data_IF_784344265573
#
_entry.id   IF_784344265573
#
_cell.length_a   1.000
_cell.length_b   1.000
_cell.length_c   1.000
_cell.angle_alpha   90.00
_cell.angle_beta   90.00
_cell.angle_gamma   90.00
#
_symmetry.space_group_name_H-M   'P 1'
#
loop_
_entity.id
_entity.type
_entity.pdbx_description
1 polymer ?
#
# COMPACT_ATOMS: atom_id res chain seq x y z
N UNK A 1 -68.15 -23.96 -16.30
CA UNK A 1 -66.59 -23.69 -16.21
C UNK A 1 -66.01 -23.28 -17.07
N UNK A 2 -64.94 -21.83 -17.25
CA UNK A 2 -65.23 -20.73 -16.39
C UNK A 2 -64.38 -19.80 -17.70
N UNK A 3 -65.26 -18.74 -17.86
CA UNK A 3 -64.25 -17.55 -18.80
C UNK A 3 -63.12 -17.00 -17.93
N UNK A 4 -61.79 -16.94 -18.74
CA UNK A 4 -60.92 -16.13 -18.41
C UNK A 4 -61.08 -14.59 -18.79
N UNK A 5 -60.84 -13.71 -17.49
CA UNK A 5 -60.69 -12.17 -17.33
C UNK A 5 -59.44 -12.25 -17.49
N UNK A 6 -59.88 -10.39 -18.71
CA UNK A 6 -58.57 -10.49 -19.36
C UNK A 6 -57.84 -9.00 -18.55
N UNK A 7 -58.30 -8.41 -17.01
CA UNK A 7 -57.72 -7.78 -16.07
C UNK A 7 -57.04 -7.80 -15.56
N UNK A 8 -55.98 -9.23 -15.13
CA UNK A 8 -55.28 -9.62 -14.62
C UNK A 8 -53.87 -9.13 -14.77
N UNK A 9 -53.20 -8.19 -13.94
CA UNK A 9 -52.48 -7.38 -13.82
C UNK A 9 -50.90 -8.12 -13.60
N UNK A 10 -51.04 -9.46 -13.50
CA UNK A 10 -49.62 -10.77 -13.16
C UNK A 10 -49.23 -10.92 -14.03
N UNK A 11 -48.48 -11.45 -14.80
CA UNK A 11 -47.54 -11.58 -16.24
C UNK A 11 -46.25 -12.55 -15.59
N UNK A 12 -45.90 -12.82 -15.25
CA UNK A 12 -44.37 -13.17 -14.84
C UNK A 12 -43.45 -13.68 -15.81
N UNK A 13 -44.15 -13.48 -17.22
CA UNK A 13 -42.70 -13.85 -18.37
C UNK A 13 -43.13 -12.30 -19.36
N UNK A 14 -43.31 -10.93 -18.77
CA UNK A 14 -43.45 -9.81 -19.69
C UNK A 14 -42.06 -9.26 -19.79
N UNK A 15 -41.11 -9.56 -20.59
CA UNK A 15 -39.90 -8.92 -21.14
C UNK A 15 -40.00 -7.50 -20.91
N UNK A 16 -39.69 -6.50 -20.27
CA UNK A 16 -39.35 -4.93 -20.13
C UNK A 16 -38.33 -5.03 -21.36
N UNK A 17 -38.87 -4.34 -22.75
CA UNK A 17 -38.21 -3.69 -23.43
C UNK A 17 -37.39 -2.67 -22.73
N UNK A 18 -36.87 -2.18 -22.90
CA UNK A 18 -35.85 -1.04 -22.68
C UNK A 18 -35.31 -0.42 -23.83
N UNK A 19 -35.70 0.94 -23.63
CA UNK A 19 -35.05 1.86 -25.28
C UNK A 19 -33.39 1.99 -24.90
N UNK A 20 -32.53 1.39 -25.19
CA UNK A 20 -31.41 1.95 -24.90
C UNK A 20 -30.92 2.98 -25.91
N UNK A 21 -31.35 4.52 -24.87
CA UNK A 21 -30.19 5.85 -25.05
C UNK A 21 -29.89 6.06 -24.67
N UNK A 22 -28.42 5.21 -25.34
CA UNK A 22 -26.97 5.43 -25.04
C UNK A 22 -26.70 7.28 -24.26
N UNK A 23 -26.82 7.67 -23.04
CA UNK A 23 -26.28 8.83 -22.43
C UNK A 23 -24.57 8.24 -22.69
N UNK A 24 -24.14 8.87 -23.48
CA UNK A 24 -22.50 8.68 -23.05
C UNK A 24 -22.25 9.93 -21.76
N UNK A 25 -22.01 9.31 -20.74
CA UNK A 25 -21.28 10.00 -19.66
C UNK A 25 -20.01 10.48 -20.39
N UNK A 26 -19.53 11.27 -20.91
CA UNK A 26 -18.45 11.72 -20.77
C UNK A 26 -17.70 11.99 -19.57
N UNK A 27 -17.31 10.70 -18.64
CA UNK A 27 -16.19 11.10 -17.81
C UNK A 27 -14.93 11.89 -17.84
N UNK A 28 -14.80 12.79 -18.23
CA UNK A 28 -13.50 13.58 -18.29
C UNK A 28 -12.82 13.13 -17.02
N UNK A 29 -11.97 12.18 -17.08
CA UNK A 29 -11.06 12.16 -16.17
C UNK A 29 -9.84 12.84 -16.33
N UNK A 30 -10.29 14.26 -16.09
CA UNK A 30 -9.14 14.91 -15.90
C UNK A 30 -8.39 14.72 -15.49
N UNK A 31 -7.06 14.13 -15.07
CA UNK A 31 -5.98 13.84 -13.69
C UNK A 31 -5.46 16.03 -14.01
N UNK A 32 -5.78 16.08 -13.26
CA UNK A 32 -5.62 17.53 -12.57
C UNK A 32 -4.88 17.36 -11.49
N UNK A 33 -3.08 17.72 -11.68
CA UNK A 33 -2.05 18.04 -11.67
C UNK A 33 -2.12 18.90 -10.79
N UNK A 34 -2.45 18.95 -9.54
CA UNK A 34 -1.98 20.07 -8.30
C UNK A 34 -0.73 19.82 -8.38
N UNK A 35 0.15 20.31 -8.41
CA UNK A 35 1.90 20.24 -8.06
C UNK A 35 1.47 21.56 -6.81
N UNK A 36 1.07 21.62 -5.57
CA UNK A 36 1.27 22.52 -4.28
C UNK A 36 2.48 22.54 -4.27
N UNK A 37 3.41 24.24 -4.10
CA UNK A 37 4.19 24.44 -3.54
C UNK A 37 3.80 24.89 -2.23
N UNK A 38 4.18 24.98 -1.04
CA UNK A 38 3.46 24.99 0.09
C UNK A 38 4.39 26.14 0.98
N UNK A 39 4.27 27.13 1.41
CA UNK A 39 4.69 28.34 2.23
C UNK A 39 4.06 28.10 3.81
N UNK A 40 4.81 27.62 4.72
CA UNK A 40 4.02 27.80 6.19
C UNK A 40 3.95 28.85 6.67
N UNK A 41 2.45 29.17 6.82
CA UNK A 41 1.99 30.64 8.30
C UNK A 41 1.98 29.85 9.32
N UNK A 42 2.73 30.14 10.43
CA UNK A 42 1.96 30.37 12.06
C UNK A 42 0.76 29.44 12.52
N UNK A 43 0.80 28.56 12.25
CA UNK A 43 -1.09 27.71 13.21
C UNK A 43 -0.14 27.01 14.54
N UNK A 44 -1.62 26.83 14.93
CA UNK A 44 -0.75 26.22 16.29
C UNK A 44 0.08 25.36 16.28
N UNK A 45 1.01 25.24 16.90
CA UNK A 45 2.49 23.63 16.78
C UNK A 45 1.20 22.28 17.19
N UNK A 46 -0.01 21.94 17.37
CA UNK A 46 -0.66 20.65 17.74
C UNK A 46 -2.03 20.74 17.37
N UNK A 47 -2.38 19.67 17.03
CA UNK A 47 -4.14 18.96 16.36
C UNK A 47 -4.29 18.18 17.21
N UNK A 48 -4.87 18.25 18.11
CA UNK A 48 -5.19 17.38 19.67
C UNK A 48 -4.20 16.60 20.25
N UNK A 49 -4.09 15.39 19.94
CA UNK A 49 -2.88 14.79 20.62
C UNK A 49 -1.80 14.56 19.58
N UNK A 50 -1.76 14.93 18.93
CA UNK A 50 -0.55 15.28 17.52
C UNK A 50 -0.57 16.30 17.31
N UNK A 51 1.60 16.50 17.72
CA UNK A 51 2.36 17.05 17.42
C UNK A 51 2.39 17.17 16.04
N UNK A 52 1.89 18.70 15.48
CA UNK A 52 2.58 18.83 14.13
C UNK A 52 4.07 19.02 14.14
N UNK A 53 4.39 18.79 12.61
CA UNK A 53 5.91 18.94 12.53
C UNK A 53 6.19 19.20 10.63
N UNK A 54 7.08 20.29 10.11
CA UNK A 54 7.03 20.46 9.04
C UNK A 54 7.27 19.72 7.83
N UNK A 55 6.79 19.64 6.81
CA UNK A 55 6.57 19.00 5.88
C UNK A 55 8.29 18.89 5.11
N UNK A 56 8.88 17.90 4.50
CA UNK A 56 10.20 17.66 3.83
C UNK A 56 10.46 18.99 2.93
N UNK A 57 11.70 19.46 2.94
CA UNK A 57 11.43 20.85 2.10
C UNK A 57 11.11 20.60 0.41
N UNK A 58 11.83 18.79 -0.28
CA UNK A 58 11.58 19.24 -1.74
C UNK A 58 9.86 17.70 -1.48
N UNK A 59 8.89 17.66 -0.59
CA UNK A 59 8.01 16.82 -0.25
C UNK A 59 7.43 17.08 -1.27
N UNK A 60 6.49 16.06 -1.88
CA UNK A 60 5.85 16.48 -2.92
C UNK A 60 4.24 15.54 -3.08
N UNK A 61 3.21 15.52 -3.28
CA UNK A 61 1.88 14.60 -2.93
C UNK A 61 0.81 14.98 -4.78
N UNK A 62 0.18 13.86 -4.63
CA UNK A 62 -0.73 14.49 -5.46
C UNK A 62 -2.17 13.53 -5.40
N UNK A 63 -2.98 13.91 -5.61
CA UNK A 63 -4.31 13.33 -5.43
C UNK A 63 -4.93 12.99 -6.46
N UNK A 64 -4.88 11.77 -6.26
CA UNK A 64 -5.12 10.23 -7.59
C UNK A 64 -6.54 10.19 -7.71
N UNK A 65 -7.37 10.64 -6.37
CA UNK A 65 -8.87 10.50 -6.72
C UNK A 65 -9.39 11.46 -5.32
N UNK A 66 -10.35 11.70 -6.02
CA UNK A 66 -11.87 12.38 -5.39
C UNK A 66 -12.96 11.73 -4.93
N UNK A 67 -13.43 11.53 -4.14
CA UNK A 67 -14.34 10.85 -3.75
C UNK A 67 -15.87 11.41 -2.94
N UNK A 68 -15.35 12.96 -2.56
CA UNK A 68 -16.11 13.68 -1.79
C UNK A 68 -17.55 13.98 -2.25
N UNK A 69 -18.52 13.52 -1.76
CA UNK A 69 -20.10 13.58 -1.60
C UNK A 69 -20.90 14.41 -0.71
N UNK A 70 -21.87 15.38 -0.77
CA UNK A 70 -22.17 16.01 -0.06
C UNK A 70 -23.34 15.59 0.53
N UNK A 71 -24.13 14.67 -0.81
CA UNK A 71 -25.15 14.20 -0.04
C UNK A 71 -24.79 12.38 1.00
N UNK A 72 -23.60 12.09 1.33
CA UNK A 72 -23.15 11.36 1.90
C UNK A 72 -22.69 12.41 3.78
N UNK A 73 -22.33 12.96 3.07
CA UNK A 73 -21.87 14.33 4.42
C UNK A 73 -20.61 13.75 4.90
N UNK A 74 -19.75 13.96 3.39
CA UNK A 74 -18.16 13.25 3.95
C UNK A 74 -17.32 13.61 2.25
N UNK A 75 -16.43 14.00 2.80
CA UNK A 75 -14.76 14.45 1.89
C UNK A 75 -14.30 12.87 1.91
N UNK A 76 -13.36 12.65 1.25
CA UNK A 76 -13.05 11.70 0.88
C UNK A 76 -11.73 11.57 -0.31
N UNK A 77 -10.87 11.78 0.27
CA UNK A 77 -9.12 11.83 -0.66
C UNK A 77 -8.49 10.41 -0.58
N UNK A 78 -7.87 10.23 -2.09
CA UNK A 78 -6.60 9.32 -2.08
C UNK A 78 -5.17 10.05 -2.34
N UNK A 79 -4.49 9.98 -1.95
CA UNK A 79 -3.02 10.69 -2.11
C UNK A 79 -1.83 9.82 -2.08
N UNK A 80 -1.23 10.13 -3.57
CA UNK A 80 0.10 9.64 -3.26
C UNK A 80 1.28 10.34 -3.30
N UNK A 81 1.90 10.04 -1.96
CA UNK A 81 2.88 10.59 -1.74
C UNK A 81 4.74 10.18 -2.27
N UNK A 82 5.63 11.34 -2.28
CA UNK A 82 6.73 10.87 -3.01
C UNK A 82 7.23 10.32 -1.93
N UNK A 83 7.47 10.64 -0.59
CA UNK A 83 8.03 10.19 0.05
C UNK A 83 7.43 9.64 1.63
N UNK A 84 8.06 8.43 2.63
CA UNK A 84 7.51 8.33 4.03
C UNK A 84 7.75 9.80 4.80
N UNK A 85 6.59 9.95 5.46
CA UNK A 85 6.40 10.79 6.84
C UNK A 85 6.17 10.38 7.70
N UNK A 86 6.56 11.09 8.81
CA UNK A 86 6.21 10.93 10.60
C UNK A 86 5.29 11.18 10.88
N UNK A 87 4.57 10.76 11.58
CA UNK A 87 3.06 10.68 12.13
C UNK A 87 2.61 12.59 12.24
N UNK A 88 3.68 13.09 12.84
CA UNK A 88 3.25 14.44 12.68
C UNK A 88 3.41 15.56 11.37
N UNK A 89 4.45 14.85 10.44
CA UNK A 89 4.23 15.48 8.96
C UNK A 89 2.94 14.93 8.34
N UNK A 90 2.47 13.91 8.77
CA UNK A 90 0.89 13.41 8.36
C UNK A 90 -0.32 14.53 9.13
N UNK A 91 -0.41 14.60 10.36
CA UNK A 91 -0.80 15.68 10.89
C UNK A 91 -0.88 16.87 10.26
N UNK A 92 0.33 17.18 9.90
CA UNK A 92 0.39 18.68 8.92
C UNK A 92 -0.39 18.38 7.98
N UNK A 93 -0.19 17.56 7.31
CA UNK A 93 -0.86 17.58 5.72
C UNK A 93 -2.03 17.16 5.56
N UNK A 94 -2.55 16.48 6.75
CA UNK A 94 -4.21 16.14 6.82
C UNK A 94 -4.83 17.55 7.34
N UNK A 95 -4.22 17.96 8.43
CA UNK A 95 -5.15 19.29 8.52
C UNK A 95 -4.78 20.51 7.30
N UNK A 96 -3.86 20.22 6.56
CA UNK A 96 -4.05 20.96 4.96
C UNK A 96 -5.08 20.79 4.01
N UNK A 97 -5.16 19.66 3.58
CA UNK A 97 -5.73 19.12 2.98
C UNK A 97 -7.62 19.14 3.47
N UNK A 98 -7.77 18.93 4.82
CA UNK A 98 -8.46 19.18 5.54
C UNK A 98 -9.34 20.38 5.23
N UNK A 99 -8.89 21.84 5.41
CA UNK A 99 -8.84 22.78 5.11
C UNK A 99 -8.78 23.53 3.76
N UNK A 100 -8.32 22.47 3.01
CA UNK A 100 -8.39 22.59 1.53
C UNK A 100 -9.72 22.85 0.82
N UNK A 101 -10.88 21.80 1.64
CA UNK A 101 -12.00 21.85 1.03
C UNK A 101 -13.42 22.55 2.10
N UNK A 102 -14.76 22.43 1.06
CA UNK A 102 -15.54 22.55 1.80
C UNK A 102 -15.72 21.76 3.44
N UNK A 103 -16.79 22.26 4.57
CA UNK A 103 -16.23 21.25 5.51
C UNK A 103 -17.76 20.46 4.83
N UNK A 104 -17.32 19.34 5.38
CA UNK A 104 -18.36 18.21 5.49
C UNK A 104 -18.20 17.45 7.15
N UNK A 105 -19.46 16.77 7.86
CA UNK A 105 -19.12 15.67 8.96
C UNK A 105 -17.92 14.74 8.48
N UNK A 106 -17.77 14.33 8.07
CA UNK A 106 -16.25 13.41 7.94
C UNK A 106 -15.36 13.46 7.12
N UNK A 107 -14.59 13.16 7.13
CA UNK A 107 -13.38 13.82 6.14
C UNK A 107 -12.36 12.25 6.32
N UNK A 108 -11.98 11.92 5.16
CA UNK A 108 -11.03 10.53 4.91
C UNK A 108 -9.96 10.70 3.94
N UNK A 109 -8.64 10.77 4.62
CA UNK A 109 -7.68 10.75 3.70
C UNK A 109 -7.02 8.94 3.47
N UNK A 110 -6.59 8.46 2.66
CA UNK A 110 -5.94 7.79 2.22
C UNK A 110 -4.36 7.87 1.08
N UNK A 111 -3.43 7.67 1.89
CA UNK A 111 -2.09 7.87 1.55
C UNK A 111 -1.40 6.54 0.72
N UNK A 112 -1.11 6.79 -0.63
CA UNK A 112 -0.48 5.38 -1.13
C UNK A 112 0.99 5.96 -0.98
N UNK A 113 2.30 5.00 -1.41
CA UNK A 113 3.67 5.76 -1.38
C UNK A 113 4.08 5.50 -3.27
N UNK A 114 4.49 6.05 -3.93
CA UNK A 114 4.48 6.03 -5.13
C UNK A 114 4.82 4.90 -5.74
N UNK A 115 6.23 3.78 -5.00
CA UNK A 115 6.30 2.43 -5.07
C UNK A 115 5.53 1.69 -4.64
N UNK A 116 3.92 2.04 -4.11
CA UNK A 116 2.98 0.90 -3.97
C UNK A 116 2.04 0.91 -4.56
N UNK A 117 1.75 1.85 -5.62
CA UNK A 117 0.63 1.97 -5.97
C UNK A 117 -0.10 1.19 -6.74
N UNK A 118 0.03 0.17 -6.93
CA UNK A 118 -0.66 -1.28 -7.07
C UNK A 118 -1.23 -1.93 -6.02
N UNK A 119 -0.61 -1.59 -4.54
CA UNK A 119 -1.05 -2.55 -3.60
C UNK A 119 -2.80 -2.08 -3.49
N UNK A 120 -2.87 -3.09 -2.62
CA UNK A 120 -4.39 -2.67 -2.31
C UNK A 120 -4.42 -1.99 -0.53
N UNK A 121 -3.33 -1.94 -0.23
CA UNK A 121 -3.26 -1.29 1.27
C UNK A 121 -2.59 0.25 1.13
N UNK A 122 -3.53 0.85 1.77
CA UNK A 122 -2.37 2.52 1.64
C UNK A 122 -1.15 2.00 2.98
N UNK A 123 -0.46 2.87 2.50
CA UNK A 123 0.26 3.29 3.70
C UNK A 123 0.36 3.25 4.93
N UNK A 124 -0.50 4.99 4.96
CA UNK A 124 -1.23 5.23 6.14
C UNK A 124 -2.36 5.91 5.47
N UNK A 125 -3.03 6.22 6.96
CA UNK A 125 -4.28 7.10 6.59
C UNK A 125 -4.92 7.83 7.64
N UNK A 126 -5.54 8.81 7.77
CA UNK A 126 -6.11 9.91 8.65
C UNK A 126 -7.74 10.34 8.22
N UNK A 127 -8.52 10.39 9.23
CA UNK A 127 -9.85 10.80 9.25
C UNK A 127 -10.18 12.03 10.35
N UNK A 128 -11.12 12.85 9.52
CA UNK A 128 -11.51 13.63 10.77
C UNK A 128 -13.20 13.20 10.75
N UNK A 129 -13.49 12.42 12.00
CA UNK A 129 -14.76 11.94 12.33
C UNK A 129 -14.94 11.82 13.90
N UNK A 130 -15.29 12.87 15.00
CA UNK A 130 -14.78 14.02 14.27
C UNK A 130 -13.68 14.47 14.62
N UNK A 131 -12.73 13.85 15.21
CA UNK A 131 -11.72 13.92 15.50
C UNK A 131 -10.16 13.65 14.62
N UNK A 132 -8.90 14.44 14.55
CA UNK A 132 -8.12 13.47 13.45
C UNK A 132 -7.66 12.24 14.45
N UNK A 133 -7.83 11.16 13.37
CA UNK A 133 -6.85 9.98 14.41
C UNK A 133 -6.23 9.40 12.72
N UNK A 134 -4.98 9.09 12.87
CA UNK A 134 -4.00 8.83 12.12
C UNK A 134 -3.64 7.46 12.14
N UNK A 135 -3.58 6.49 11.45
CA UNK A 135 -2.73 5.28 11.44
C UNK A 135 -1.57 4.91 10.00
N UNK A 136 -0.65 4.43 10.63
CA UNK A 136 0.40 3.71 9.64
C UNK A 136 0.43 2.89 9.79
N UNK A 137 -0.04 1.69 8.09
CA UNK A 137 0.05 1.01 8.25
C UNK A 137 1.48 -0.07 7.78
N UNK A 138 2.10 0.73 6.86
CA UNK A 138 3.47 0.47 6.39
C UNK A 138 4.31 0.61 7.50
N UNK A 139 5.20 0.76 7.27
CA UNK A 139 6.99 0.98 8.11
C UNK A 139 7.12 2.42 7.75
N UNK A 140 7.81 2.68 8.99
CA UNK A 140 8.48 4.60 8.86
C UNK A 140 9.69 4.48 8.26
N UNK A 141 10.14 5.50 8.36
CA UNK A 141 11.12 5.65 7.75
C UNK A 141 12.53 5.32 8.59
N UNK A 142 12.00 5.83 9.83
CA UNK A 142 13.40 5.19 11.01
C UNK A 142 13.25 3.45 10.85
N UNK A 143 11.95 2.99 11.23
CA UNK A 143 11.91 1.43 10.89
C UNK A 143 12.81 0.89 10.08
N UNK A 144 12.14 1.28 8.76
CA UNK A 144 13.11 1.01 7.95
C UNK A 144 14.71 1.11 7.85
N UNK A 145 15.02 2.04 8.06
CA UNK A 145 15.94 2.03 8.17
C UNK A 145 17.21 1.41 9.57
N UNK A 146 16.47 1.25 10.38
CA UNK A 146 17.13 0.32 11.77
C UNK A 146 17.11 -0.99 11.37
N UNK A 147 16.01 -1.55 9.93
CA UNK A 147 15.83 -2.96 9.46
C UNK A 147 16.77 -2.83 8.30
N UNK A 148 17.58 -1.92 7.62
CA UNK A 148 18.32 -2.14 7.15
C UNK A 148 19.91 -1.81 7.66
N UNK A 149 19.66 -1.11 8.21
CA UNK A 149 21.12 -1.07 9.21
C UNK A 149 21.36 -2.62 9.90
N UNK A 150 20.63 -3.15 9.89
CA UNK A 150 20.94 -4.76 10.79
C UNK A 150 20.71 -5.93 9.28
N UNK A 151 20.88 -5.44 8.10
CA UNK A 151 20.60 -6.15 7.15
C UNK A 151 22.25 -6.76 6.69
N UNK A 152 22.23 -7.84 6.46
CA UNK A 152 23.64 -8.66 5.88
C UNK A 152 24.44 -8.93 7.39
N UNK A 153 23.97 -8.36 8.29
CA UNK A 153 25.42 -8.98 9.37
C UNK A 153 24.34 -10.34 9.63
N UNK A 154 25.46 -11.58 8.99
CA UNK A 154 25.27 -12.94 8.80
C UNK A 154 26.47 -13.10 8.99
N UNK A 155 26.85 -14.27 9.67
CA UNK A 155 27.88 -15.25 9.60
C UNK A 155 28.26 -16.43 8.00
N UNK A 156 28.76 -15.27 7.06
CA UNK A 156 28.88 -16.48 6.06
C UNK A 156 28.87 -15.33 4.57
N UNK A 157 28.86 -15.93 3.65
CA UNK A 157 28.82 -15.24 1.91
C UNK A 157 27.53 -14.66 1.91
N UNK A 158 27.37 -13.39 1.99
CA UNK A 158 25.98 -12.86 1.59
C UNK A 158 25.85 -12.62 0.11
N UNK A 159 25.47 -13.55 -0.33
CA UNK A 159 24.75 -13.75 -1.98
C UNK A 159 23.79 -12.47 -2.49
N UNK A 160 22.98 -11.53 -1.41
CA UNK A 160 22.01 -10.62 -1.24
C UNK A 160 21.40 -9.69 -0.13
N UNK A 161 21.51 -8.77 -0.48
CA UNK A 161 20.48 -8.44 0.52
C UNK A 161 19.52 -7.23 -0.11
N UNK A 162 18.29 -7.49 0.44
CA UNK A 162 16.65 -7.43 -0.30
C UNK A 162 15.96 -6.19 0.90
N UNK A 163 14.83 -5.73 0.09
CA UNK A 163 14.19 -5.21 1.18
C UNK A 163 12.95 -5.39 0.57
N UNK A 164 11.54 -5.62 1.40
CA UNK A 164 10.19 -5.44 0.85
C UNK A 164 9.35 -4.85 1.35
N UNK A 165 9.08 -4.28 0.78
CA UNK A 165 7.89 -2.58 1.41
C UNK A 165 6.43 -3.40 1.57
N UNK A 166 5.87 -3.99 0.61
CA UNK A 166 4.71 -4.16 0.44
C UNK A 166 3.84 -4.87 0.95
N UNK A 167 4.15 -6.28 1.61
CA UNK A 167 3.76 -7.42 2.54
C UNK A 167 4.00 -7.25 4.02
N UNK A 168 5.22 -7.03 4.19
CA UNK A 168 6.12 -7.41 5.26
C UNK A 168 7.31 -6.05 5.89
N UNK A 169 7.48 -5.29 5.05
CA UNK A 169 8.75 -4.26 5.43
C UNK A 169 9.91 -4.82 6.28
N UNK A 170 10.28 -5.69 5.71
CA UNK A 170 11.01 -6.66 6.23
C UNK A 170 12.29 -6.48 5.20
N UNK A 171 13.36 -6.89 6.22
CA UNK A 171 14.28 -7.09 5.17
C UNK A 171 14.90 -8.04 5.25
N UNK A 172 15.71 -8.97 3.87
CA UNK A 172 16.28 -10.01 3.73
C UNK A 172 17.43 -10.53 2.83
N UNK A 173 18.12 -11.09 4.13
CA UNK A 173 19.80 -11.71 4.06
C UNK A 173 19.98 -12.65 2.93
N UNK A 174 20.16 -13.18 1.79
CA UNK A 174 20.25 -14.48 1.43
C UNK A 174 21.78 -14.80 1.56
N UNK A 175 22.45 -15.77 1.92
CA UNK A 175 24.24 -15.63 2.18
C UNK A 175 24.20 -17.31 2.00
N UNK A 176 25.52 -17.79 1.91
CA UNK A 176 26.12 -19.19 2.17
C UNK A 176 26.73 -19.53 3.22
N UNK A 177 26.84 -20.14 4.81
CA UNK A 177 27.90 -20.28 5.29
C UNK A 177 27.71 -22.30 4.99
N UNK A 178 29.15 -22.70 5.27
CA UNK A 178 29.33 -24.15 5.30
C UNK A 178 28.31 -24.89 4.26
N UNK A 179 28.97 -24.04 2.99
CA UNK A 179 27.73 -24.73 2.05
C UNK A 179 26.46 -25.08 2.05
N UNK A 180 25.75 -24.71 2.32
CA UNK A 180 24.57 -24.50 2.93
C UNK A 180 23.76 -22.99 2.43
N UNK A 181 22.46 -22.95 1.67
CA UNK A 181 22.38 -21.35 1.63
C UNK A 181 20.77 -21.14 2.58
N UNK A 182 20.84 -20.12 3.16
CA UNK A 182 20.22 -19.44 4.06
C UNK A 182 19.32 -18.09 3.60
N UNK A 183 18.51 -18.01 4.23
CA UNK A 183 17.85 -16.48 4.17
C UNK A 183 17.38 -16.33 5.94
N UNK A 184 17.62 -14.77 6.08
CA UNK A 184 17.65 -14.39 7.27
C UNK A 184 16.44 -13.11 7.14
N UNK A 185 15.22 -13.37 7.77
CA UNK A 185 14.58 -11.92 7.56
C UNK A 185 14.22 -11.05 8.98
N UNK A 186 14.34 -9.54 9.07
CA UNK A 186 14.46 -9.12 10.18
C UNK A 186 13.04 -8.26 9.64
N UNK A 187 12.04 -8.54 10.36
CA UNK A 187 10.69 -7.41 10.44
C UNK A 187 10.94 -6.03 10.77
N UNK A 188 10.20 -5.09 10.76
CA UNK A 188 9.73 -3.64 11.28
C UNK A 188 9.78 -3.65 12.54
N UNK A 189 9.20 -4.90 13.02
CA UNK A 189 9.20 -5.17 15.03
C UNK A 189 10.63 -5.49 15.25
N UNK A 190 11.99 -5.73 14.17
CA UNK A 190 13.15 -6.20 14.49
C UNK A 190 13.02 -7.47 14.74
N UNK A 191 11.69 -8.17 14.99
CA UNK A 191 11.98 -9.69 14.82
C UNK A 191 12.57 -10.56 13.56
N UNK A 192 14.10 -11.32 14.08
CA UNK A 192 14.34 -11.90 12.76
C UNK A 192 13.90 -13.92 12.76
N UNK A 193 14.43 -14.57 11.91
CA UNK A 193 14.17 -15.92 11.40
C UNK A 193 14.91 -15.49 10.55
N UNK A 194 15.85 -17.05 10.51
CA UNK A 194 16.93 -17.70 9.90
C UNK A 194 16.29 -19.59 9.78
N UNK A 195 16.25 -19.01 8.26
CA UNK A 195 15.73 -20.93 7.40
C UNK A 195 16.72 -21.04 6.53
N UNK A 196 16.95 -22.37 6.83
CA UNK A 196 17.58 -22.96 5.69
C UNK A 196 17.28 -23.41 4.38
N UNK A 197 17.89 -23.02 3.50
CA UNK A 197 17.58 -23.19 1.62
C UNK A 197 17.87 -23.69 1.24
N UNK A 198 17.15 -24.73 -0.03
CA UNK A 198 17.35 -25.73 -0.89
C UNK A 198 17.15 -24.62 -2.06
N UNK A 199 18.46 -24.57 -2.79
CA UNK A 199 18.79 -24.03 -4.34
C UNK A 199 18.64 -25.13 -5.15
N UNK A 200 17.69 -24.60 -6.38
CA UNK A 200 17.65 -25.20 -7.66
C UNK A 200 17.77 -23.81 -8.75
N UNK A 201 17.99 -24.00 -9.92
CA UNK A 201 18.28 -23.44 -11.45
C UNK A 201 16.79 -23.33 -11.64
N UNK A 202 16.27 -22.12 -12.05
CA UNK A 202 15.39 -22.00 -12.75
C UNK A 202 15.12 -20.88 -13.64
N UNK A 203 14.36 -20.77 -15.25
CA UNK A 203 14.74 -20.03 -16.09
C UNK A 203 14.97 -18.53 -15.34
N UNK A 204 14.13 -17.82 -14.56
CA UNK A 204 14.51 -16.93 -13.73
C UNK A 204 15.54 -16.16 -12.97
N UNK A 205 16.08 -17.08 -12.78
CA UNK A 205 16.97 -17.20 -11.32
C UNK A 205 17.64 -18.52 -10.43
N UNK A 206 17.38 -18.32 -9.26
CA UNK A 206 17.30 -19.19 -8.84
C UNK A 206 16.60 -19.48 -7.29
N UNK A 207 16.03 -20.84 -7.70
CA UNK A 207 14.65 -21.08 -6.74
C UNK A 207 15.43 -21.55 -5.50
N UNK A 208 14.30 -20.51 -4.13
CA UNK A 208 15.25 -20.94 -2.90
C UNK A 208 13.64 -21.32 -2.29
N UNK A 209 13.64 -22.85 -2.13
CA UNK A 209 12.37 -23.36 -0.72
C UNK A 209 13.18 -24.06 0.00
N UNK A 210 12.31 -23.92 1.49
CA UNK A 210 12.32 -24.07 2.62
C UNK A 210 13.28 -25.79 2.88
N UNK A 211 14.13 -26.38 3.37
CA UNK A 211 14.78 -27.16 3.58
C UNK A 211 13.65 -28.37 4.49
N UNK A 212 13.01 -27.61 5.67
CA UNK A 212 11.87 -28.19 6.36
C UNK A 212 10.53 -27.73 5.92
N UNK A 213 9.46 -28.43 5.71
CA UNK A 213 8.62 -27.92 4.94
C UNK A 213 7.99 -26.71 5.69
N UNK A 214 7.81 -25.36 4.90
CA UNK A 214 6.88 -24.35 5.39
C UNK A 214 5.68 -25.03 5.56
N UNK A 215 4.80 -24.79 6.32
CA UNK A 215 3.56 -25.02 6.34
C UNK A 215 2.36 -24.65 5.21
N UNK A 216 2.79 -23.33 4.70
CA UNK A 216 2.33 -22.65 3.46
C UNK A 216 2.97 -23.43 2.03
N UNK A 217 3.93 -24.04 2.07
CA UNK A 217 4.13 -24.32 0.58
C UNK A 217 5.26 -22.87 -0.11
N UNK A 218 5.16 -21.78 0.31
CA UNK A 218 6.01 -20.36 0.07
C UNK A 218 7.69 -20.75 -0.23
N UNK A 219 8.16 -20.00 -1.71
CA UNK A 219 9.43 -19.89 -1.82
C UNK A 219 9.67 -18.36 -2.04
N UNK A 220 10.91 -18.54 -2.52
CA UNK A 220 11.74 -17.15 -2.95
C UNK A 220 12.26 -17.65 -4.87
N UNK A 221 12.08 -16.69 -5.77
CA UNK A 221 13.27 -16.39 -6.59
C UNK A 221 14.18 -14.99 -6.77
N UNK A 222 15.72 -15.59 -6.50
CA UNK A 222 16.29 -14.46 -6.59
C UNK A 222 16.78 -14.88 -8.05
N UNK A 223 16.31 -13.59 -8.84
CA UNK A 223 16.25 -13.28 -10.28
C UNK A 223 17.80 -13.07 -10.84
N UNK A 224 17.46 -12.95 -11.90
CA UNK A 224 18.88 -12.28 -12.76
C UNK A 224 19.26 -11.15 -12.72
N UNK A 225 17.79 -10.47 -12.52
CA UNK A 225 17.66 -8.51 -12.35
C UNK A 225 17.89 -8.57 -10.80
N UNK A 226 18.59 -9.58 -10.10
CA UNK A 226 18.74 -8.81 -8.60
C UNK A 226 17.70 -7.90 -7.76
N UNK A 227 16.30 -8.92 -7.73
CA UNK A 227 15.42 -9.12 -6.95
C UNK A 227 15.55 -10.56 -6.32
N UNK A 228 14.37 -10.20 -5.03
CA UNK A 228 14.06 -11.19 -4.67
C UNK A 228 12.21 -11.56 -4.49
N UNK A 229 11.72 -12.33 -5.45
CA UNK A 229 10.73 -12.37 -5.49
C UNK A 229 10.06 -13.58 -4.70
N UNK A 230 8.51 -13.53 -4.20
CA UNK A 230 7.81 -13.88 -2.92
C UNK A 230 6.76 -14.93 -3.83
N UNK A 231 6.85 -16.30 -3.62
CA UNK A 231 5.92 -17.05 -4.42
C UNK A 231 4.77 -17.75 -3.18
N UNK A 232 3.90 -18.18 -3.65
CA UNK A 232 2.90 -19.17 -2.53
C UNK A 232 2.81 -20.35 -3.29
N UNK A 233 2.25 -21.33 -2.92
CA UNK A 233 2.20 -23.04 -3.25
C UNK A 233 1.94 -23.64 -4.38
N UNK A 234 0.80 -22.38 -4.70
CA UNK A 234 -0.11 -22.31 -6.24
C UNK A 234 0.99 -21.68 -7.42
N UNK A 235 2.24 -21.49 -7.30
CA UNK A 235 3.55 -20.26 -8.09
C UNK A 235 3.11 -18.93 -8.29
N UNK A 236 1.98 -18.64 -7.49
CA UNK A 236 1.35 -17.14 -7.64
C UNK A 236 2.65 -15.82 -6.81
N UNK A 237 3.00 -15.26 -7.54
CA UNK A 237 4.08 -13.96 -7.37
C UNK A 237 2.96 -13.06 -6.19
N UNK A 238 3.41 -13.07 -4.80
CA UNK A 238 2.64 -11.85 -4.23
C UNK A 238 3.41 -10.04 -3.51
N UNK A 239 5.03 -10.69 -3.84
CA UNK A 239 5.49 -9.51 -3.30
C UNK A 239 6.85 -9.62 -3.98
N UNK A 240 7.52 -8.57 -4.04
CA UNK A 240 9.04 -8.24 -4.79
C UNK A 240 9.77 -7.44 -3.58
N UNK A 241 11.55 -7.77 -3.01
CA UNK A 241 11.84 -7.50 -2.44
C UNK A 241 13.21 -6.75 -3.34
N UNK A 242 13.07 -5.61 -3.07
CA UNK A 242 14.22 -4.52 -4.28
C UNK A 242 15.41 -4.52 -3.58
N UNK A 243 16.81 -5.36 -4.33
CA UNK A 243 18.17 -5.58 -3.72
C UNK A 243 18.34 -4.05 -3.22
N UNK A 244 19.34 -4.33 -1.55
CA UNK A 244 19.87 -2.58 -0.98
C UNK A 244 21.15 -2.36 -1.75
N UNK A 245 21.55 -1.52 -2.07
CA UNK A 245 23.17 -1.09 -2.57
C UNK A 245 23.57 -1.25 -1.10
#
# INVERSE_FOLDING_TARGET
>A
MEKFDKTNPYNPNAKKSYSKKTLISVALFTAIFFIVLIKCTGGSSTIRKYTKEELPKDFTYQITKDESNVATDKNQLYVQLNEKLTEGQIATLAEELFNSKEKQGRFYIFYSLKSTEDTHVYWATSHFDPELEITINGSTLAEENLVKKNTGKVDGKVIGNFYEEELSSSSYTVYENNNKVFIKSISKDNVSAINEMKRSKVETGIKLEYVNDSFSGEYFILTKDNKLEFYNKNNEKFATGQKLN
#
